data_IF_878148253847
#
_entry.id   IF_878148253847
#
_cell.length_a   1.000
_cell.length_b   1.000
_cell.length_c   1.000
_cell.angle_alpha   90.00
_cell.angle_beta   90.00
_cell.angle_gamma   90.00
#
_symmetry.space_group_name_H-M   'P 1'
#
loop_
_entity.id
_entity.type
_entity.pdbx_description
1 polymer ?
#
# COMPACT_ATOMS: atom_id res chain seq x y z
N UNK A 1 14.42 -12.83 -3.76
CA UNK A 1 15.10 -12.58 -5.09
C UNK A 1 14.87 -14.21 -5.53
N UNK A 2 14.54 -13.74 -7.12
CA UNK A 2 14.48 -15.09 -7.94
C UNK A 2 15.26 -14.80 -8.97
N UNK A 3 16.51 -15.82 -9.08
CA UNK A 3 17.76 -15.96 -10.13
C UNK A 3 17.08 -16.64 -11.31
N UNK A 4 17.42 -16.25 -12.71
CA UNK A 4 17.93 -16.89 -13.76
C UNK A 4 19.01 -16.98 -14.42
N UNK A 5 19.50 -18.47 -15.06
CA UNK A 5 20.73 -17.76 -16.11
C UNK A 5 20.05 -17.09 -17.22
N UNK A 6 20.92 -16.24 -17.65
CA UNK A 6 21.02 -15.26 -18.89
C UNK A 6 19.75 -14.46 -19.04
N UNK A 7 18.44 -15.01 -19.07
CA UNK A 7 17.20 -14.03 -19.60
C UNK A 7 15.93 -14.57 -18.50
N UNK A 8 14.41 -13.70 -18.64
CA UNK A 8 13.81 -14.11 -17.79
C UNK A 8 12.83 -15.36 -17.94
N UNK A 9 12.65 -15.92 -19.17
CA UNK A 9 12.16 -17.21 -19.50
C UNK A 9 13.08 -18.48 -19.28
N UNK A 10 14.34 -18.10 -18.82
CA UNK A 10 15.54 -19.76 -18.55
C UNK A 10 14.61 -20.50 -17.66
N UNK A 11 14.39 -21.92 -17.78
CA UNK A 11 13.31 -22.88 -16.72
C UNK A 11 14.56 -22.97 -15.44
N UNK A 12 15.30 -22.95 -15.61
CA UNK A 12 16.48 -23.10 -14.28
C UNK A 12 16.51 -21.79 -13.61
N UNK A 13 15.56 -22.00 -12.30
CA UNK A 13 15.62 -20.95 -11.64
C UNK A 13 16.06 -20.87 -9.79
N UNK A 14 16.48 -20.02 -9.12
CA UNK A 14 16.53 -20.52 -7.90
C UNK A 14 15.81 -18.87 -6.85
N UNK A 15 15.03 -19.47 -6.31
CA UNK A 15 13.56 -18.94 -5.86
C UNK A 15 14.31 -19.05 -4.14
N UNK A 16 13.66 -17.97 -3.56
CA UNK A 16 13.20 -17.45 -1.71
C UNK A 16 14.81 -17.10 -1.67
N UNK A 17 15.41 -16.54 -2.04
CA UNK A 17 16.64 -15.63 -2.14
C UNK A 17 16.69 -15.20 -0.51
N UNK A 18 17.30 -14.48 0.28
CA UNK A 18 16.75 -13.49 1.28
C UNK A 18 18.03 -12.70 2.08
N UNK A 19 18.76 -13.86 1.74
CA UNK A 19 20.61 -12.98 2.21
C UNK A 19 21.57 -13.20 1.35
N UNK A 20 22.31 -12.32 1.84
CA UNK A 20 23.33 -12.20 0.78
C UNK A 20 24.44 -13.23 0.55
N UNK A 21 24.62 -13.96 1.38
CA UNK A 21 25.69 -15.08 1.13
C UNK A 21 24.71 -16.21 0.40
N UNK A 22 23.34 -16.68 0.60
CA UNK A 22 22.68 -17.69 -0.43
C UNK A 22 22.53 -16.85 -1.77
N UNK A 23 22.51 -15.23 -2.11
CA UNK A 23 22.36 -14.66 -3.27
C UNK A 23 23.77 -14.75 -3.85
N UNK A 24 25.03 -14.63 -3.57
CA UNK A 24 25.78 -14.54 -3.71
C UNK A 24 26.53 -16.21 -4.43
N UNK A 25 25.79 -17.38 -3.85
CA UNK A 25 25.88 -18.65 -4.16
C UNK A 25 25.13 -19.13 -5.28
N UNK A 26 24.03 -18.56 -5.21
CA UNK A 26 22.48 -18.82 -6.18
C UNK A 26 23.12 -17.72 -7.24
N UNK A 27 23.89 -17.07 -7.38
CA UNK A 27 24.61 -15.72 -8.35
C UNK A 27 25.70 -16.77 -9.39
N UNK A 28 26.83 -16.63 -8.42
CA UNK A 28 27.68 -17.99 -9.15
C UNK A 28 27.37 -19.36 -9.69
N UNK A 29 26.36 -19.38 -9.23
CA UNK A 29 25.83 -20.84 -10.10
C UNK A 29 24.63 -20.81 -11.36
N UNK A 30 23.86 -19.52 -11.55
CA UNK A 30 23.24 -18.88 -12.53
C UNK A 30 24.44 -18.54 -13.85
N UNK A 31 25.38 -17.66 -13.12
CA UNK A 31 26.46 -17.43 -14.43
C UNK A 31 27.10 -18.18 -14.53
N UNK A 32 27.73 -19.30 -13.74
CA UNK A 32 28.09 -20.73 -14.41
C UNK A 32 27.05 -21.49 -15.52
N UNK A 33 26.11 -21.35 -15.47
CA UNK A 33 25.18 -22.13 -16.52
C UNK A 33 24.58 -20.78 -17.28
N UNK A 34 25.15 -19.92 -17.41
CA UNK A 34 24.69 -18.88 -18.51
C UNK A 34 25.71 -19.09 -19.85
N UNK A 35 25.42 -18.49 -21.27
CA UNK A 35 26.13 -18.90 -22.23
C UNK A 35 27.14 -17.59 -22.03
N UNK A 36 26.75 -16.25 -21.82
CA UNK A 36 27.37 -15.34 -21.69
C UNK A 36 27.63 -14.65 -20.34
N UNK A 37 27.47 -15.43 -19.34
CA UNK A 37 27.66 -15.05 -18.33
C UNK A 37 26.91 -14.16 -16.96
N UNK A 38 25.72 -13.70 -17.95
CA UNK A 38 24.43 -12.65 -17.63
C UNK A 38 23.98 -13.68 -16.52
N UNK A 39 23.49 -13.22 -15.17
CA UNK A 39 22.48 -13.62 -14.72
C UNK A 39 21.38 -12.60 -14.75
N UNK A 40 19.47 -12.95 -15.10
CA UNK A 40 18.53 -12.57 -14.58
C UNK A 40 18.24 -12.31 -12.82
N UNK A 41 17.91 -11.16 -12.80
CA UNK A 41 17.32 -10.80 -11.16
C UNK A 41 16.09 -10.24 -11.30
N UNK A 42 14.91 -10.78 -10.37
CA UNK A 42 13.75 -10.28 -10.26
C UNK A 42 13.66 -10.54 -8.31
N UNK A 43 12.22 -9.34 -8.06
CA UNK A 43 12.08 -9.93 -7.30
C UNK A 43 11.20 -11.03 -7.03
N UNK A 44 11.27 -12.00 -5.73
CA UNK A 44 10.33 -12.60 -5.36
C UNK A 44 8.90 -12.29 -4.68
N UNK A 45 7.63 -12.45 -5.89
CA UNK A 45 6.68 -11.69 -5.32
C UNK A 45 6.21 -12.62 -4.39
N UNK A 46 6.03 -14.05 -4.01
CA UNK A 46 5.51 -14.80 -2.58
C UNK A 46 5.88 -14.14 -1.50
N UNK A 47 4.48 -13.80 -0.90
CA UNK A 47 4.23 -12.91 0.36
C UNK A 47 5.36 -13.64 1.50
N UNK A 48 5.78 -14.99 1.72
CA UNK A 48 6.45 -15.60 2.31
C UNK A 48 7.61 -15.37 1.94
N UNK A 49 8.46 -14.80 1.18
CA UNK A 49 9.97 -15.20 0.28
C UNK A 49 10.45 -12.97 0.28
N UNK A 50 8.84 -12.16 0.95
CA UNK A 50 9.31 -11.08 0.20
C UNK A 50 8.85 -10.28 1.98
N UNK A 51 9.79 -9.90 2.79
CA UNK A 51 9.83 -9.04 3.94
C UNK A 51 9.06 -8.19 3.92
N UNK A 52 9.13 -6.99 2.97
CA UNK A 52 8.23 -5.79 2.70
C UNK A 52 6.72 -6.23 2.69
N UNK A 53 6.07 -7.29 1.56
CA UNK A 53 5.35 -7.69 1.63
C UNK A 53 4.44 -8.55 2.28
N UNK A 54 5.16 -8.55 3.38
CA UNK A 54 5.15 -9.44 4.47
C UNK A 54 4.24 -8.30 5.25
N UNK A 55 5.19 -7.05 5.68
CA UNK A 55 4.95 -5.75 6.68
C UNK A 55 3.36 -5.69 5.84
N UNK A 56 3.19 -5.26 4.54
CA UNK A 56 2.27 -4.66 3.98
C UNK A 56 1.11 -5.87 4.31
N UNK A 57 1.36 -6.80 4.41
CA UNK A 57 0.19 -7.38 4.75
C UNK A 57 0.10 -7.63 5.78
N UNK A 58 0.72 -7.56 6.93
CA UNK A 58 0.30 -7.54 8.33
C UNK A 58 -0.16 -6.00 8.79
N UNK A 59 0.13 -4.81 7.77
CA UNK A 59 -0.65 -3.72 8.35
C UNK A 59 -2.07 -3.44 7.89
N UNK A 60 -2.33 -4.47 6.54
CA UNK A 60 -4.00 -4.39 6.01
C UNK A 60 -4.44 -5.49 7.10
N UNK A 61 -3.89 -6.25 7.72
CA UNK A 61 -4.63 -7.10 8.82
C UNK A 61 -5.05 -6.80 9.80
N UNK A 62 -4.40 -5.62 10.39
CA UNK A 62 -4.74 -4.96 11.48
C UNK A 62 -5.80 -3.96 11.50
N UNK A 63 -5.11 -3.57 10.48
CA UNK A 63 -6.49 -2.44 9.90
C UNK A 63 -7.71 -3.01 9.68
N UNK A 64 -7.83 -4.49 9.01
CA UNK A 64 -8.98 -5.06 9.08
C UNK A 64 -9.51 -5.60 10.53
N UNK A 65 -8.99 -6.23 11.30
CA UNK A 65 -9.23 -5.88 12.71
C UNK A 65 -9.71 -5.27 13.45
N UNK A 66 -9.26 -3.98 13.20
CA UNK A 66 -9.75 -3.23 13.88
C UNK A 66 -11.04 -2.02 13.34
N UNK A 67 -11.24 -2.69 12.30
CA UNK A 67 -12.45 -2.60 11.31
C UNK A 67 -13.36 -3.31 11.70
N UNK A 68 -13.18 -4.57 12.17
CA UNK A 68 -14.04 -5.71 13.00
C UNK A 68 -14.80 -5.30 14.15
N UNK A 69 -13.41 -5.38 14.25
CA UNK A 69 -14.05 -4.52 16.81
C UNK A 69 -14.45 -3.15 16.47
N UNK A 70 -14.72 -2.39 15.17
CA UNK A 70 -15.52 -1.38 15.51
C UNK A 70 -16.83 -0.69 15.32
N UNK A 71 -17.62 -1.13 16.67
CA UNK A 71 -19.04 -1.05 16.95
C UNK A 71 -20.18 0.24 16.22
N UNK A 72 -21.22 0.24 15.41
CA UNK A 72 -22.15 0.82 15.15
C UNK A 72 -22.33 1.65 16.44
N UNK A 73 -22.20 2.52 16.62
CA UNK A 73 -23.02 3.68 17.51
C UNK A 73 -24.74 4.12 17.76
N UNK A 74 -24.66 3.30 17.00
CA UNK A 74 -27.07 3.26 16.38
C UNK A 74 -26.94 1.79 17.04
N UNK A 75 -26.40 0.57 16.15
CA UNK A 75 -27.11 -0.76 16.15
C UNK A 75 -25.85 -2.00 17.01
N UNK A 76 -24.83 -1.25 17.09
CA UNK A 76 -23.87 -2.17 17.92
C UNK A 76 -23.58 -3.03 16.99
N UNK A 77 -23.61 -2.96 15.78
CA UNK A 77 -23.38 -3.93 14.43
C UNK A 77 -21.67 -3.40 14.48
N UNK A 78 -20.88 -4.58 13.91
CA UNK A 78 -19.20 -4.49 13.63
C UNK A 78 -19.16 -3.71 12.07
N UNK A 79 -18.03 -3.26 12.08
CA UNK A 79 -17.88 -2.90 10.86
C UNK A 79 -18.36 -1.67 10.84
N UNK A 80 -18.10 -0.90 11.58
CA UNK A 80 -18.67 0.93 11.20
C UNK A 80 -17.30 1.56 11.16
N UNK A 81 -17.39 2.04 9.66
CA UNK A 81 -15.90 2.84 9.42
C UNK A 81 -16.36 3.77 8.39
N UNK A 82 -14.73 4.30 8.27
CA UNK A 82 -14.87 5.25 7.04
C UNK A 82 -15.34 4.69 5.83
N UNK A 83 -16.42 5.15 5.33
CA UNK A 83 -17.32 5.25 4.13
C UNK A 83 -17.06 5.79 2.84
N UNK A 84 -16.46 7.06 3.02
CA UNK A 84 -16.36 7.97 1.87
C UNK A 84 -15.34 9.02 2.92
N UNK A 85 -14.67 9.50 1.37
CA UNK A 85 -14.06 10.83 2.21
C UNK A 85 -14.27 11.56 0.90
N UNK A 86 -14.75 13.16 1.90
CA UNK A 86 -15.10 14.34 1.15
C UNK A 86 -14.34 14.92 0.41
N UNK A 87 -13.90 15.19 -0.50
CA UNK A 87 -13.10 16.11 -0.87
C UNK A 87 -13.00 17.47 -1.18
N UNK A 88 -12.42 18.52 -1.73
CA UNK A 88 -12.35 20.13 -1.73
C UNK A 88 -12.15 20.85 -0.31
N UNK A 89 -11.02 20.37 0.47
CA UNK A 89 -9.98 21.15 1.47
C UNK A 89 -9.67 22.44 0.90
N UNK A 90 -9.81 23.78 1.10
CA UNK A 90 -9.68 24.98 0.42
C UNK A 90 -8.24 25.25 0.38
N UNK A 91 -7.55 25.80 -0.77
CA UNK A 91 -6.14 25.91 -0.83
C UNK A 91 -6.23 26.97 0.58
N UNK A 92 -5.07 27.53 1.07
CA UNK A 92 -4.70 28.88 2.04
C UNK A 92 -4.40 29.81 1.26
N UNK A 93 -4.10 29.69 -0.14
CA UNK A 93 -3.59 30.62 -0.61
C UNK A 93 -4.26 31.15 -1.42
N UNK A 94 -5.13 30.49 -2.35
CA UNK A 94 -5.97 31.35 -3.34
C UNK A 94 -7.82 30.59 -3.16
N UNK A 95 -7.78 29.83 -2.37
CA UNK A 95 -8.92 29.29 -1.83
C UNK A 95 -9.68 27.93 -2.92
N UNK A 96 -9.12 28.20 -3.72
CA UNK A 96 -9.51 26.98 -4.46
C UNK A 96 -9.59 25.83 -3.92
N UNK A 97 -10.42 24.68 -4.36
CA UNK A 97 -11.10 23.33 -3.65
C UNK A 97 -9.78 22.49 -4.56
N UNK A 98 -8.85 21.84 -3.26
CA UNK A 98 -8.16 20.91 -3.27
C UNK A 98 -8.91 19.42 -3.68
N UNK A 99 -8.56 18.21 -4.09
CA UNK A 99 -8.31 17.13 -4.14
C UNK A 99 -8.26 16.33 -2.54
N UNK A 100 -7.38 17.46 -1.74
CA UNK A 100 -7.64 16.83 -0.37
C UNK A 100 -8.72 16.73 0.40
N UNK A 101 -8.89 15.81 0.94
CA UNK A 101 -10.45 15.16 2.15
C UNK A 101 -10.47 16.89 3.07
N UNK A 102 -11.87 16.86 2.97
CA UNK A 102 -12.03 17.88 4.06
C UNK A 102 -12.80 17.32 5.06
N UNK A 103 -13.50 16.28 4.83
CA UNK A 103 -14.11 15.40 6.05
C UNK A 103 -13.95 13.98 5.67
N UNK A 104 -14.55 13.31 6.48
CA UNK A 104 -15.11 11.80 6.20
C UNK A 104 -16.39 11.21 6.56
N UNK A 105 -17.01 10.57 5.62
CA UNK A 105 -18.47 10.33 6.22
C UNK A 105 -18.05 8.44 6.50
N UNK A 106 -18.30 8.07 8.24
CA UNK A 106 -17.96 6.70 8.49
C UNK A 106 -19.68 6.07 8.38
N UNK A 107 -19.59 4.86 8.42
CA UNK A 107 -21.31 4.72 7.98
C UNK A 107 -21.00 3.21 8.33
N UNK A 108 -22.31 2.89 8.41
CA UNK A 108 -22.47 1.29 9.45
C UNK A 108 -23.51 0.72 7.86
N UNK A 109 -22.87 -0.54 7.33
CA UNK A 109 -23.60 -0.86 6.17
C UNK A 109 -24.73 -1.81 6.74
N UNK A 110 -25.34 -2.02 8.22
CA UNK A 110 -26.77 -2.99 8.84
C UNK A 110 -27.75 -1.62 8.79
N UNK A 111 -27.55 -0.54 9.45
CA UNK A 111 -28.64 0.33 10.00
C UNK A 111 -28.42 1.38 9.01
N UNK A 112 -27.74 1.68 8.24
CA UNK A 112 -27.50 3.02 7.39
C UNK A 112 -27.12 4.68 8.25
N UNK A 113 -26.40 4.07 9.30
CA UNK A 113 -26.13 5.01 10.03
C UNK A 113 -25.08 5.45 9.81
N UNK A 114 -25.18 7.08 9.61
CA UNK A 114 -24.04 7.79 9.19
C UNK A 114 -23.61 8.94 10.26
N UNK A 115 -22.21 8.97 9.84
CA UNK A 115 -21.43 10.17 10.58
C UNK A 115 -20.42 11.20 9.93
N UNK A 116 -20.60 12.21 9.36
CA UNK A 116 -19.17 12.98 8.60
C UNK A 116 -18.82 13.40 10.17
N UNK A 117 -17.17 13.10 10.15
CA UNK A 117 -16.35 14.04 10.91
C UNK A 117 -15.40 14.75 9.70
N UNK A 118 -14.82 15.67 11.09
CA UNK A 118 -14.07 16.65 10.11
C UNK A 118 -12.33 16.17 10.22
N UNK A 119 -11.42 16.22 8.67
CA UNK A 119 -10.29 15.56 8.99
C UNK A 119 -9.34 16.43 9.99
N UNK A 120 -9.12 17.01 9.50
CA UNK A 120 -8.31 18.04 10.06
C UNK A 120 -8.45 19.38 11.05
N UNK A 121 -7.49 18.89 11.75
CA UNK A 121 -7.20 20.57 12.60
C UNK A 121 -6.98 22.20 11.71
N UNK A 122 -6.94 21.93 10.81
CA UNK A 122 -6.34 23.50 9.52
C UNK A 122 -7.68 23.20 8.85
N UNK A 123 -8.33 24.41 8.51
CA UNK A 123 -8.96 24.13 7.28
C UNK A 123 -9.10 24.11 6.09
N UNK A 124 -7.69 24.33 6.10
CA UNK A 124 -7.10 24.75 4.57
C UNK A 124 -5.69 23.69 4.06
N UNK A 125 -5.71 23.80 2.92
CA UNK A 125 -4.69 22.94 2.42
C UNK A 125 -3.29 23.97 1.74
N UNK A 126 -2.46 23.05 2.24
CA UNK A 126 -1.28 23.53 1.98
C UNK A 126 -1.01 24.19 0.39
N UNK A 127 -0.63 25.15 -0.21
CA UNK A 127 -0.58 25.75 -1.51
C UNK A 127 0.26 24.91 -1.98
N UNK A 128 1.49 24.32 -2.34
CA UNK A 128 2.39 23.07 -2.65
C UNK A 128 1.34 21.99 -3.01
N UNK A 129 0.08 21.71 -2.30
CA UNK A 129 -0.72 20.75 -2.67
C UNK A 129 -2.03 21.40 -3.47
N UNK A 130 -1.88 22.29 -4.22
CA UNK A 130 -2.98 22.94 -4.66
C UNK A 130 -2.63 22.96 -6.44
N UNK A 131 -3.52 21.85 -7.22
CA UNK A 131 -3.58 22.34 -8.45
C UNK A 131 -3.43 23.11 -9.01
N UNK A 132 -3.78 24.59 -8.81
CA UNK A 132 -4.11 25.99 -8.96
C UNK A 132 -3.02 26.87 -8.61
N UNK A 133 -1.89 26.82 -7.80
CA UNK A 133 -1.09 27.19 -7.26
C UNK A 133 0.09 26.24 -7.68
N UNK A 134 0.70 25.24 -7.71
CA UNK A 134 1.78 24.40 -8.39
C UNK A 134 1.28 23.52 -8.84
N UNK A 135 0.61 23.59 -10.48
CA UNK A 135 0.24 22.68 -11.28
C UNK A 135 1.22 21.43 -11.74
#
# INVERSE_FOLDING_TARGET
LVLRPEHPEHLDMDKGIRDHATLAKAFRLAQAKSAHGAVFVENDLRAFSNPTRQKTILKATEDLIQKLLSACPSCDAPGYWLSQRIPGLPCRACGSLTRLPKAEIWGCKKCGHEEQKALNAQPWADPARCDFCNP
#
